data_IF_148910615691
#
_entry.id   IF_148910615691
#
_cell.length_a   1.000
_cell.length_b   1.000
_cell.length_c   1.000
_cell.angle_alpha   90.00
_cell.angle_beta   90.00
_cell.angle_gamma   90.00
#
_symmetry.space_group_name_H-M   'P 1'
#
loop_
_entity.id
_entity.type
_entity.pdbx_description
1 polymer ?
#
# COMPACT_ATOMS: atom_id res chain seq x y z
N UNK A 1 -10.79 -53.12 -64.27
CA UNK A 1 -9.55 -51.77 -63.98
C UNK A 1 -10.35 -50.65 -63.51
N UNK A 2 -10.71 -50.76 -61.78
CA UNK A 2 -11.50 -49.74 -61.30
C UNK A 2 -10.74 -49.88 -59.33
N UNK A 3 -9.63 -50.42 -59.58
CA UNK A 3 -9.29 -50.34 -58.38
C UNK A 3 -7.70 -49.80 -57.99
N UNK A 4 -7.32 -49.54 -59.29
CA UNK A 4 -5.58 -48.34 -58.82
C UNK A 4 -6.13 -46.73 -58.86
N UNK A 5 -6.67 -46.38 -59.05
CA UNK A 5 -7.48 -44.97 -59.19
C UNK A 5 -7.27 -44.87 -57.84
N UNK A 6 -8.29 -45.12 -57.11
CA UNK A 6 -8.85 -44.78 -55.29
C UNK A 6 -6.96 -44.76 -54.55
N UNK A 7 -6.28 -45.58 -54.87
CA UNK A 7 -5.34 -45.65 -54.09
C UNK A 7 -4.29 -44.53 -54.37
N UNK A 8 -4.08 -43.84 -55.54
CA UNK A 8 -3.60 -42.45 -56.20
C UNK A 8 -4.03 -41.55 -55.46
N UNK A 9 -5.58 -40.90 -55.15
CA UNK A 9 -6.05 -39.93 -54.33
C UNK A 9 -6.09 -40.15 -53.08
N UNK A 10 -5.91 -41.73 -52.23
CA UNK A 10 -6.00 -41.73 -50.74
C UNK A 10 -4.65 -41.38 -50.94
N UNK A 11 -3.23 -41.15 -51.02
CA UNK A 11 -2.16 -41.47 -50.88
C UNK A 11 -1.90 -39.37 -50.65
N UNK A 12 -2.62 -39.02 -52.13
CA UNK A 12 -2.44 -37.59 -52.18
C UNK A 12 -3.33 -36.84 -50.90
N UNK A 13 -4.35 -37.23 -50.21
CA UNK A 13 -5.38 -36.80 -49.46
C UNK A 13 -4.41 -37.16 -47.63
N UNK A 14 -4.07 -38.11 -48.05
CA UNK A 14 -3.18 -38.25 -46.33
C UNK A 14 -2.30 -37.73 -46.42
N UNK A 15 -1.16 -37.47 -47.87
CA UNK A 15 0.29 -35.96 -47.54
C UNK A 15 -0.28 -34.69 -47.32
N UNK A 16 -1.34 -34.26 -48.12
CA UNK A 16 -2.34 -32.78 -47.96
C UNK A 16 -2.47 -32.96 -45.68
N UNK A 17 -3.13 -34.36 -45.15
CA UNK A 17 -3.12 -34.15 -43.94
C UNK A 17 -2.29 -34.15 -43.19
N UNK A 18 -1.04 -35.05 -43.21
CA UNK A 18 0.23 -35.16 -42.61
C UNK A 18 1.04 -33.31 -42.46
N UNK A 19 0.75 -32.81 -44.11
CA UNK A 19 1.24 -31.53 -44.20
C UNK A 19 0.42 -30.64 -43.23
N UNK A 20 -1.27 -30.71 -42.91
CA UNK A 20 -1.65 -29.84 -42.48
C UNK A 20 -1.35 -29.97 -40.81
N UNK A 21 -1.36 -31.06 -40.33
CA UNK A 21 -0.84 -31.43 -39.43
C UNK A 21 0.42 -30.86 -38.54
N UNK A 22 1.01 -30.79 -39.48
CA UNK A 22 2.45 -30.21 -39.39
C UNK A 22 2.34 -28.98 -39.43
N UNK A 23 1.96 -28.23 -40.14
CA UNK A 23 1.45 -26.51 -40.47
C UNK A 23 0.75 -26.67 -39.01
N UNK A 24 0.18 -26.82 -38.61
CA UNK A 24 -0.68 -26.47 -37.41
C UNK A 24 0.06 -26.51 -36.69
N UNK A 25 0.54 -27.93 -36.27
CA UNK A 25 1.57 -27.79 -34.79
C UNK A 25 2.61 -26.90 -34.78
N UNK A 26 3.36 -26.08 -35.81
CA UNK A 26 3.99 -25.17 -36.01
C UNK A 26 3.36 -24.12 -35.67
N UNK A 27 2.39 -23.77 -36.20
CA UNK A 27 1.57 -22.76 -35.47
C UNK A 27 0.95 -22.73 -34.12
N UNK A 28 1.14 -23.47 -33.79
CA UNK A 28 1.12 -24.52 -32.10
C UNK A 28 1.53 -23.19 -31.40
N UNK A 29 3.06 -24.33 -31.91
CA UNK A 29 4.03 -23.88 -30.96
C UNK A 29 4.57 -22.42 -31.13
N UNK A 30 4.01 -21.88 -32.08
CA UNK A 30 5.07 -20.00 -32.33
C UNK A 30 4.26 -19.52 -31.54
N UNK A 31 2.52 -20.09 -31.52
CA UNK A 31 1.78 -19.32 -30.59
C UNK A 31 2.43 -18.80 -29.35
N UNK A 32 2.74 -20.18 -28.75
CA UNK A 32 2.71 -20.40 -27.34
C UNK A 32 4.58 -19.82 -27.21
N UNK A 33 4.82 -19.53 -28.15
CA UNK A 33 6.51 -18.43 -27.97
C UNK A 33 6.17 -17.28 -27.68
N UNK A 34 5.05 -16.30 -28.47
CA UNK A 34 4.63 -15.39 -28.60
C UNK A 34 3.57 -14.63 -27.50
N UNK A 35 3.73 -15.56 -26.09
CA UNK A 35 2.95 -14.53 -25.11
C UNK A 35 4.30 -14.40 -24.19
N UNK A 36 3.94 -12.87 -24.26
CA UNK A 36 4.93 -12.34 -23.09
C UNK A 36 4.60 -12.26 -22.08
N UNK A 37 4.93 -13.61 -20.99
CA UNK A 37 4.62 -14.09 -20.31
C UNK A 37 5.18 -13.32 -19.10
N UNK A 38 6.66 -12.82 -19.42
CA UNK A 38 8.06 -11.88 -18.55
C UNK A 38 7.49 -10.54 -18.47
N UNK A 39 6.36 -9.83 -18.89
CA UNK A 39 6.10 -8.63 -18.74
C UNK A 39 4.92 -8.57 -17.10
N UNK A 40 4.45 -9.29 -17.24
CA UNK A 40 3.15 -9.39 -16.17
C UNK A 40 3.86 -9.40 -14.57
N UNK A 41 4.94 -10.26 -14.65
CA UNK A 41 6.10 -10.57 -13.51
C UNK A 41 6.62 -9.52 -13.07
N UNK A 42 7.44 -8.82 -14.17
CA UNK A 42 7.98 -7.10 -13.39
C UNK A 42 7.19 -6.09 -13.30
N UNK A 43 6.24 -6.20 -13.81
CA UNK A 43 5.17 -4.84 -13.44
C UNK A 43 4.62 -5.59 -11.78
N UNK A 44 4.08 -6.90 -11.46
CA UNK A 44 3.74 -7.11 -10.35
C UNK A 44 5.36 -7.07 -9.30
N UNK A 45 5.91 -7.10 -9.32
CA UNK A 45 7.42 -7.28 -8.91
C UNK A 45 7.94 -5.59 -8.54
N UNK A 46 7.75 -4.51 -9.66
CA UNK A 46 8.32 -3.46 -9.47
C UNK A 46 6.91 -2.72 -8.18
N UNK A 47 5.61 -2.98 -8.56
CA UNK A 47 4.97 -2.87 -7.60
C UNK A 47 4.99 -3.13 -6.14
N UNK A 48 5.70 -4.09 -5.91
CA UNK A 48 6.20 -4.66 -4.39
C UNK A 48 7.17 -4.22 -3.71
N UNK A 49 7.98 -3.93 -4.82
CA UNK A 49 9.29 -3.60 -4.28
C UNK A 49 9.13 -1.88 -4.05
N UNK A 50 8.36 -0.94 -4.85
CA UNK A 50 7.79 0.10 -4.55
C UNK A 50 7.48 -0.26 -2.76
N UNK A 51 6.46 -0.79 -2.88
CA UNK A 51 5.23 -0.98 -1.74
C UNK A 51 6.23 -1.15 -0.32
N UNK A 52 7.25 -2.24 -0.55
CA UNK A 52 7.88 -2.88 0.35
C UNK A 52 9.11 -0.86 0.77
N UNK A 53 9.38 -0.73 -0.27
CA UNK A 53 10.40 0.45 0.38
C UNK A 53 10.03 1.56 1.24
N UNK A 54 8.37 1.80 0.65
CA UNK A 54 7.46 2.64 1.08
C UNK A 54 7.08 2.36 2.34
N UNK A 55 6.36 1.39 2.76
CA UNK A 55 7.35 0.72 4.27
C UNK A 55 8.35 0.89 5.08
N UNK A 56 9.43 0.04 4.50
CA UNK A 56 10.46 0.27 5.25
C UNK A 56 10.53 1.90 5.89
N UNK A 57 10.76 2.50 4.73
CA UNK A 57 11.11 3.89 5.02
C UNK A 57 9.64 4.49 6.33
N UNK A 58 8.53 4.28 5.79
CA UNK A 58 7.38 4.34 7.28
C UNK A 58 7.82 3.82 8.72
N UNK A 59 8.22 2.62 8.65
CA UNK A 59 8.93 2.09 9.72
C UNK A 59 10.03 2.60 10.44
N UNK A 60 10.46 3.38 9.30
CA UNK A 60 11.49 4.20 10.09
C UNK A 60 11.59 5.40 10.92
N UNK A 61 10.36 6.12 9.47
CA UNK A 61 9.81 7.26 10.72
C UNK A 61 8.94 7.27 11.61
N UNK A 62 8.21 5.71 11.78
CA UNK A 62 7.15 5.58 12.75
C UNK A 62 7.77 5.81 14.22
N UNK A 63 9.02 5.13 15.08
CA UNK A 63 9.73 5.36 16.09
C UNK A 63 9.94 7.35 16.54
N UNK A 64 9.97 7.69 15.23
CA UNK A 64 10.47 9.59 15.54
C UNK A 64 8.70 10.02 15.70
N UNK A 65 7.35 9.64 15.07
CA UNK A 65 6.34 9.70 15.23
C UNK A 65 6.12 9.59 16.50
N UNK A 66 5.80 8.19 17.13
CA UNK A 66 5.54 8.01 18.33
C UNK A 66 6.29 8.70 19.06
N UNK A 67 7.66 9.11 19.35
CA UNK A 67 8.27 10.29 20.17
C UNK A 67 7.45 11.65 20.59
N UNK A 68 7.22 11.89 19.19
CA UNK A 68 6.44 13.43 18.72
C UNK A 68 4.61 12.94 19.79
N UNK A 69 4.20 12.38 19.21
CA UNK A 69 2.87 11.33 20.01
C UNK A 69 3.05 11.50 21.11
N UNK A 70 4.32 10.67 22.26
CA UNK A 70 4.48 10.97 23.57
C UNK A 70 5.21 11.82 23.91
N UNK A 71 5.38 12.88 23.03
CA UNK A 71 5.57 14.55 24.02
C UNK A 71 4.61 15.46 23.73
N UNK A 72 3.72 14.98 22.87
CA UNK A 72 2.13 15.50 22.87
C UNK A 72 1.43 14.69 24.22
N UNK A 73 1.10 14.01 24.11
CA UNK A 73 0.47 13.35 25.47
C UNK A 73 0.92 13.94 27.18
N UNK A 74 2.93 13.95 27.29
CA UNK A 74 3.17 14.13 28.16
C UNK A 74 3.11 15.79 28.27
N UNK A 75 2.82 17.13 27.66
CA UNK A 75 2.86 18.49 27.42
C UNK A 75 1.28 18.52 27.91
N UNK A 76 0.52 17.72 27.49
CA UNK A 76 -1.03 17.71 27.84
C UNK A 76 -1.02 17.40 29.16
N UNK A 77 -0.53 16.58 29.71
CA UNK A 77 -0.59 16.06 31.08
C UNK A 77 0.11 17.39 32.27
N UNK A 78 1.05 17.84 31.45
CA UNK A 78 1.57 18.92 32.07
C UNK A 78 0.74 20.24 32.69
N UNK A 79 -0.02 20.17 31.31
CA UNK A 79 -0.96 21.11 30.97
C UNK A 79 -2.36 21.21 32.12
N UNK A 80 -2.84 20.26 32.06
CA UNK A 80 -3.57 19.63 32.87
C UNK A 80 -3.41 19.77 34.60
N UNK A 81 -2.24 19.42 34.59
CA UNK A 81 -1.81 19.31 35.87
C UNK A 81 -1.57 20.67 35.89
N UNK A 82 -0.90 21.87 35.40
CA UNK A 82 -1.17 22.86 35.79
C UNK A 82 -1.85 24.08 36.12
N UNK A 83 -3.37 23.50 34.96
CA UNK A 83 -4.50 23.87 35.08
C UNK A 83 -5.09 23.53 36.19
N UNK A 84 -5.22 21.88 36.74
CA UNK A 84 -5.88 21.74 38.24
C UNK A 84 -4.97 22.27 39.04
N UNK A 85 -3.95 22.87 39.33
CA UNK A 85 -3.23 23.50 40.57
C UNK A 85 -3.38 25.47 40.28
N UNK A 86 -4.02 25.80 39.25
CA UNK A 86 -4.28 26.93 38.85
C UNK A 86 -3.12 27.61 38.73
N UNK A 87 -1.88 27.42 38.59
CA UNK A 87 -0.68 27.72 38.22
C UNK A 87 -0.54 28.89 37.40
N UNK A 88 -1.40 28.39 36.41
CA UNK A 88 -1.10 29.63 34.98
C UNK A 88 -2.28 30.27 34.63
N UNK A 89 -2.21 31.61 34.32
CA UNK A 89 -3.17 32.41 34.08
C UNK A 89 -3.84 31.66 32.92
N UNK A 90 -5.04 31.97 32.57
CA UNK A 90 -6.29 31.20 31.95
C UNK A 90 -5.69 31.71 30.21
N UNK A 91 -5.08 32.39 30.25
CA UNK A 91 -4.82 32.80 28.33
C UNK A 91 -3.48 32.18 28.12
N UNK A 92 -2.76 32.27 28.89
CA UNK A 92 -1.44 31.26 28.83
C UNK A 92 -1.75 29.92 28.51
N UNK A 93 -2.51 29.21 29.24
CA UNK A 93 -2.57 27.72 29.15
C UNK A 93 -4.15 27.40 27.86
N UNK A 94 -4.79 28.73 27.29
CA UNK A 94 -4.99 28.88 26.23
C UNK A 94 -4.49 28.48 25.29
N UNK A 95 -3.76 29.58 25.12
CA UNK A 95 -2.42 29.52 23.81
C UNK A 95 -1.54 27.91 24.00
N UNK A 96 -1.37 27.76 25.17
CA UNK A 96 -0.93 26.60 25.06
C UNK A 96 -1.37 25.14 24.46
N UNK A 97 -2.83 25.14 25.05
CA UNK A 97 -3.85 24.44 24.27
C UNK A 97 -4.04 24.07 22.68
N UNK A 98 -4.29 25.88 22.24
CA UNK A 98 -4.63 25.96 20.81
C UNK A 98 -2.92 25.71 20.25
N UNK A 99 -1.90 25.69 20.59
CA UNK A 99 -0.38 25.26 19.76
C UNK A 99 -0.65 23.85 20.06
N UNK A 100 -1.01 23.50 21.19
CA UNK A 100 -0.92 21.42 21.01
C UNK A 100 -1.92 21.11 20.60
N UNK A 101 -3.30 21.73 19.89
CA UNK A 101 -4.60 21.40 18.83
C UNK A 101 -3.70 21.69 17.53
N UNK A 102 -2.97 22.54 17.34
CA UNK A 102 -1.95 22.81 15.82
C UNK A 102 -1.01 21.66 15.73
N UNK A 103 -0.40 21.37 16.91
CA UNK A 103 0.87 20.41 16.81
C UNK A 103 0.09 19.20 16.20
N UNK A 104 -0.68 18.88 17.46
CA UNK A 104 -1.67 17.39 17.15
C UNK A 104 -2.60 16.95 15.73
N UNK A 105 -2.64 18.35 15.15
CA UNK A 105 -3.29 18.44 14.11
C UNK A 105 -2.52 17.81 13.17
N UNK A 106 -1.38 19.01 12.90
CA UNK A 106 0.32 18.23 12.12
C UNK A 106 0.31 17.24 12.29
N UNK A 107 0.70 16.38 13.19
CA UNK A 107 1.30 15.27 13.67
C UNK A 107 -0.18 14.14 13.10
N UNK A 108 -1.26 14.09 12.86
CA UNK A 108 -2.48 13.60 12.83
C UNK A 108 -2.36 13.63 11.02
N UNK A 109 -2.07 14.43 10.37
CA UNK A 109 -1.53 14.81 8.92
C UNK A 109 -0.41 13.82 8.51
N UNK A 110 0.42 13.68 9.49
CA UNK A 110 1.63 13.02 9.04
C UNK A 110 1.46 11.72 9.12
N UNK A 111 0.49 11.15 10.17
CA UNK A 111 0.15 9.87 10.54
C UNK A 111 -0.56 9.53 9.45
N UNK A 112 -1.42 10.42 9.13
CA UNK A 112 -2.99 9.71 7.73
C UNK A 112 -1.79 9.31 6.56
N UNK A 113 -0.52 9.85 6.30
CA UNK A 113 0.21 10.11 4.70
C UNK A 113 0.94 8.68 5.04
N UNK A 114 0.99 8.08 6.52
CA UNK A 114 1.77 6.58 6.74
C UNK A 114 0.89 5.62 5.81
N UNK A 115 1.16 4.12 5.56
CA UNK A 115 0.66 3.13 5.03
C UNK A 115 -0.39 2.36 5.95
N UNK A 116 -1.53 2.34 6.07
CA UNK A 116 -2.02 1.67 7.01
C UNK A 116 -1.85 0.41 7.07
N UNK A 117 -0.75 -0.26 6.47
CA UNK A 117 -0.18 -1.76 6.85
C UNK A 117 1.17 -1.42 8.13
N UNK A 118 1.09 -0.04 8.70
CA UNK A 118 2.29 0.13 9.79
C UNK A 118 1.22 -0.97 11.35
N UNK A 119 2.20 -1.60 11.50
CA UNK A 119 1.55 -2.08 12.93
C UNK A 119 1.97 -1.26 14.10
N UNK A 120 0.76 -0.53 14.62
CA UNK A 120 1.01 0.32 16.02
C UNK A 120 0.49 1.95 15.31
N UNK A 121 0.37 1.72 13.92
CA UNK A 121 0.19 3.26 13.67
C UNK A 121 -1.36 3.49 13.63
N UNK A 122 -2.56 3.01 14.32
CA UNK A 122 -3.67 2.44 14.72
C UNK A 122 -3.76 3.50 16.13
N UNK A 123 -2.79 2.21 16.91
CA UNK A 123 -2.52 3.01 18.53
C UNK A 123 -1.65 4.43 18.23
N UNK A 124 -1.16 4.98 17.85
CA UNK A 124 -0.77 6.41 17.49
C UNK A 124 -1.40 7.03 17.03
N UNK A 125 -2.58 7.36 16.17
CA UNK A 125 -3.78 8.16 15.53
C UNK A 125 -5.36 8.03 16.77
N UNK A 126 -4.94 6.56 17.40
CA UNK A 126 -5.65 6.95 18.90
C UNK A 126 -5.56 7.63 19.64
N UNK A 127 -4.21 7.78 20.25
CA UNK A 127 -3.54 8.78 20.74
C UNK A 127 -3.28 10.11 20.63
N UNK A 128 -3.08 10.49 19.31
CA UNK A 128 -3.19 11.98 18.52
C UNK A 128 -4.55 11.78 18.90
N UNK A 129 -6.02 11.04 18.11
CA UNK A 129 -7.06 11.78 18.53
C UNK A 129 -7.34 11.98 20.09
N UNK A 130 -7.20 11.13 20.96
CA UNK A 130 -7.36 11.68 22.28
C UNK A 130 -6.80 12.85 22.96
N UNK A 131 -6.16 13.46 22.12
CA UNK A 131 -4.97 14.71 22.51
C UNK A 131 -6.08 15.75 21.93
N UNK A 132 -6.57 15.51 20.45
CA UNK A 132 -7.39 16.87 19.97
C UNK A 132 -8.55 16.65 20.89
N UNK A 133 -9.21 15.65 21.23
CA UNK A 133 -10.73 15.68 21.59
C UNK A 133 -10.13 16.27 23.21
N UNK A 134 -9.25 16.42 23.84
CA UNK A 134 -9.04 16.94 25.32
C UNK A 134 -8.86 18.80 24.85
N UNK A 135 -7.96 18.90 23.48
CA UNK A 135 -7.74 20.54 23.56
C UNK A 135 -9.54 21.04 23.27
N UNK A 136 -10.41 20.22 22.80
CA UNK A 136 -11.57 20.70 22.19
C UNK A 136 -12.21 21.67 23.61
N UNK A 137 -13.38 22.58 23.04
CA UNK A 137 -13.74 23.34 24.15
C UNK A 137 -14.64 22.24 24.32
N UNK A 138 -14.89 22.10 25.56
CA UNK A 138 -16.38 20.88 26.12
C UNK A 138 -17.49 21.83 26.42
N UNK A 139 -18.41 21.48 25.64
CA UNK A 139 -19.90 22.65 25.29
C UNK A 139 -20.28 22.19 26.60
#
# INVERSE_FOLDING_TARGET
MHKFFDSFRWYHSWRRLLTFTVIVTIILAFSSWLLPNGRIHSAIQTHQQEQAAVLQQAKQRLPALKTKVDQLVARQATLDQQYKAMLVPTDAVKQAVDALDDDAHALQDELNKQPDNLQGLDDLKSSVSNVLQWTQPRK
#
